data_IF_950430662477
#
_entry.id   IF_950430662477
#
_cell.length_a   1.000
_cell.length_b   1.000
_cell.length_c   1.000
_cell.angle_alpha   90.00
_cell.angle_beta   90.00
_cell.angle_gamma   90.00
#
_symmetry.space_group_name_H-M   'P 1'
#
loop_
_entity.id
_entity.type
_entity.pdbx_description
1 polymer ?
#
# COMPACT_ATOMS: atom_id res chain seq x y z
N UNK A 1 -25.51 20.78 88.11
CA UNK A 1 -25.45 19.46 87.41
C UNK A 1 -27.09 19.11 86.75
N UNK A 2 -26.56 18.69 86.07
CA UNK A 2 -25.76 17.81 84.77
C UNK A 2 -25.83 18.05 83.23
N UNK A 3 -24.32 17.01 82.83
CA UNK A 3 -24.11 16.94 81.89
C UNK A 3 -24.12 17.43 80.13
N UNK A 4 -23.62 17.67 79.17
CA UNK A 4 -23.03 17.37 79.04
C UNK A 4 -21.96 17.50 77.73
N UNK A 5 -20.82 17.73 77.13
CA UNK A 5 -20.32 18.39 76.07
C UNK A 5 -19.82 17.81 74.88
N UNK A 6 -20.32 18.07 73.91
CA UNK A 6 -19.28 17.68 72.81
C UNK A 6 -19.61 16.57 71.97
N UNK A 7 -19.99 17.24 70.42
CA UNK A 7 -19.61 16.57 69.19
C UNK A 7 -18.53 15.87 68.94
N UNK A 8 -18.57 14.24 68.16
CA UNK A 8 -18.03 14.40 67.36
C UNK A 8 -18.72 13.77 66.26
N UNK A 9 -18.56 13.68 64.72
CA UNK A 9 -18.65 12.90 63.52
C UNK A 9 -19.47 12.02 62.89
N UNK A 10 -19.67 12.22 62.12
CA UNK A 10 -19.64 11.03 60.66
C UNK A 10 -20.02 9.80 60.76
N UNK A 11 -21.23 9.60 60.19
CA UNK A 11 -21.61 8.49 59.72
C UNK A 11 -22.06 8.44 57.79
N UNK A 12 -21.02 7.81 57.18
CA UNK A 12 -21.51 7.94 55.92
C UNK A 12 -22.67 7.21 55.36
N UNK A 13 -23.89 7.33 54.29
CA UNK A 13 -24.55 6.73 53.73
C UNK A 13 -24.19 6.95 51.58
N UNK A 14 -24.04 5.25 51.40
CA UNK A 14 -23.79 5.52 49.76
C UNK A 14 -25.04 5.35 49.35
N UNK A 15 -25.37 6.48 48.29
CA UNK A 15 -26.26 6.24 47.26
C UNK A 15 -25.68 5.99 46.20
N UNK A 16 -25.12 4.88 45.53
CA UNK A 16 -25.05 4.67 44.42
C UNK A 16 -26.11 4.75 42.84
N UNK A 17 -25.90 5.37 42.05
CA UNK A 17 -26.97 5.57 40.94
C UNK A 17 -25.87 5.54 39.66
N UNK A 18 -26.12 4.38 39.24
CA UNK A 18 -25.33 4.03 37.80
C UNK A 18 -25.93 5.10 36.69
N UNK A 19 -25.02 5.62 36.06
CA UNK A 19 -25.56 6.12 34.59
C UNK A 19 -24.52 5.61 33.47
N UNK A 20 -25.09 4.71 32.95
CA UNK A 20 -23.85 3.89 31.99
C UNK A 20 -22.98 4.38 31.34
N UNK A 21 -21.95 4.03 31.30
CA UNK A 21 -20.63 4.59 30.20
C UNK A 21 -21.92 3.90 29.18
N UNK A 22 -22.01 4.50 27.96
CA UNK A 22 -21.94 4.44 26.34
C UNK A 22 -20.64 4.60 26.12
N UNK A 23 -19.46 3.99 26.39
CA UNK A 23 -18.50 3.25 25.87
C UNK A 23 -19.24 3.07 24.40
N UNK A 24 -19.50 3.49 23.47
CA UNK A 24 -20.11 3.61 22.15
C UNK A 24 -17.94 3.28 21.99
N UNK A 25 -18.15 2.10 21.73
CA UNK A 25 -16.66 1.28 21.19
C UNK A 25 -17.35 1.35 19.76
N UNK A 26 -17.02 2.45 18.78
CA UNK A 26 -16.86 2.45 17.63
C UNK A 26 -15.87 1.05 17.71
N UNK A 27 -16.19 0.10 17.29
CA UNK A 27 -15.22 -0.64 16.65
C UNK A 27 -14.95 -0.36 15.77
N UNK A 28 -13.54 -0.32 15.58
CA UNK A 28 -13.00 0.14 14.12
C UNK A 28 -13.18 -1.44 13.33
N UNK A 29 -14.29 -1.20 12.44
CA UNK A 29 -14.51 -1.93 11.09
C UNK A 29 -13.26 -1.80 10.79
N UNK A 30 -12.15 -2.62 10.32
CA UNK A 30 -10.72 -2.68 9.63
C UNK A 30 -11.52 -2.51 8.20
N UNK A 31 -11.60 -1.93 7.61
CA UNK A 31 -11.61 -2.14 5.88
C UNK A 31 -10.96 -2.81 5.91
N UNK A 32 -11.34 -4.06 5.61
CA UNK A 32 -11.11 -5.30 4.85
C UNK A 32 -10.52 -5.27 3.28
N UNK A 33 -10.61 -4.43 2.58
CA UNK A 33 -10.57 -3.98 1.43
C UNK A 33 -11.24 -4.51 0.42
N UNK A 34 -11.67 -3.88 -0.75
CA UNK A 34 -12.32 -4.65 -1.66
C UNK A 34 -11.36 -5.02 -2.67
N UNK A 35 -11.95 -5.72 -3.75
CA UNK A 35 -10.95 -6.08 -4.97
C UNK A 35 -11.48 -4.80 -5.60
N UNK A 36 -9.90 -4.50 -6.58
CA UNK A 36 -10.03 -3.80 -7.85
C UNK A 36 -11.20 -4.48 -8.67
N UNK A 37 -11.91 -3.13 -9.41
CA UNK A 37 -13.14 -3.51 -10.48
C UNK A 37 -11.99 -3.97 -11.43
N UNK A 38 -11.02 -3.59 -11.95
CA UNK A 38 -10.39 -3.96 -13.09
C UNK A 38 -8.90 -3.51 -12.94
N UNK A 39 -8.30 -4.28 -13.25
CA UNK A 39 -6.77 -4.27 -13.51
C UNK A 39 -5.62 -4.77 -14.94
N UNK A 40 -5.19 -4.15 -15.39
CA UNK A 40 -4.45 -4.19 -16.55
C UNK A 40 -3.40 -3.56 -16.84
N UNK A 41 -2.53 -3.48 -18.03
CA UNK A 41 -1.63 -2.86 -18.49
C UNK A 41 -1.57 -1.31 -18.28
N UNK A 42 -0.32 -0.40 -17.45
CA UNK A 42 -0.30 0.57 -17.88
C UNK A 42 -0.71 1.90 -18.83
N UNK A 43 -1.50 2.53 -18.79
CA UNK A 43 -1.90 3.41 -20.06
C UNK A 43 -1.21 4.64 -20.41
N UNK A 44 -0.01 5.04 -19.79
CA UNK A 44 0.76 6.40 -19.62
C UNK A 44 1.70 5.75 -21.14
N UNK A 45 1.87 4.62 -21.52
CA UNK A 45 2.41 4.72 -23.11
C UNK A 45 3.77 4.90 -22.62
N UNK A 46 4.58 4.81 -21.62
CA UNK A 46 6.09 4.55 -21.29
C UNK A 46 5.86 2.91 -21.40
N UNK A 47 7.49 3.07 -21.86
CA UNK A 47 8.04 1.40 -21.63
C UNK A 47 8.98 1.84 -20.55
N UNK A 48 8.97 0.78 -19.52
CA UNK A 48 9.77 0.64 -18.63
C UNK A 48 10.62 0.16 -18.27
N UNK A 49 11.07 -0.86 -19.00
CA UNK A 49 12.23 -1.91 -19.55
C UNK A 49 12.83 -1.35 -20.93
N UNK A 50 13.82 -1.79 -21.18
CA UNK A 50 14.71 -1.78 -22.39
C UNK A 50 14.02 -2.37 -23.90
N UNK A 51 12.94 -3.18 -22.91
CA UNK A 51 12.60 -4.03 -24.48
C UNK A 51 11.34 -3.59 -24.69
N UNK A 52 11.08 -2.90 -25.93
CA UNK A 52 10.01 -2.50 -26.67
C UNK A 52 9.04 -3.20 -26.76
N UNK A 53 8.60 -4.88 -26.92
CA UNK A 53 7.71 -5.83 -26.52
C UNK A 53 6.86 -5.56 -24.95
N UNK A 54 7.26 -4.89 -24.77
CA UNK A 54 6.61 -4.91 -22.85
C UNK A 54 5.52 -3.43 -23.34
N UNK A 55 5.41 -2.74 -24.33
CA UNK A 55 4.33 -1.83 -24.69
C UNK A 55 3.23 -2.59 -24.42
N UNK A 56 2.29 -2.02 -23.29
CA UNK A 56 0.81 -2.44 -23.08
C UNK A 56 0.96 -3.83 -22.61
N UNK A 57 1.69 -4.30 -21.75
CA UNK A 57 2.00 -5.74 -20.87
C UNK A 57 2.20 -4.69 -19.80
N UNK A 58 1.42 -5.47 -18.40
CA UNK A 58 1.61 -5.21 -17.00
C UNK A 58 3.48 -6.06 -17.08
N UNK A 59 4.11 -5.08 -16.23
CA UNK A 59 5.14 -5.40 -15.92
C UNK A 59 5.57 -5.70 -14.03
N UNK A 60 6.29 -6.40 -13.80
CA UNK A 60 6.52 -6.52 -11.99
C UNK A 60 7.66 -7.56 -12.23
N UNK A 61 9.35 -6.28 -11.69
CA UNK A 61 9.83 -7.67 -11.25
C UNK A 61 11.45 -6.46 -10.69
N UNK A 62 12.23 -6.87 -10.65
CA UNK A 62 13.89 -6.31 -10.77
C UNK A 62 15.00 -7.28 -11.26
N UNK A 63 15.92 -6.93 -11.29
CA UNK A 63 16.62 -7.58 -12.71
C UNK A 63 17.27 -7.01 -13.67
N UNK A 64 17.57 -7.73 -14.49
CA UNK A 64 18.08 -7.62 -16.28
C UNK A 64 17.06 -8.35 -17.15
N UNK A 65 16.88 -9.26 -16.68
CA UNK A 65 16.57 -10.34 -17.74
C UNK A 65 14.91 -10.90 -17.69
N UNK A 66 14.21 -11.16 -18.65
CA UNK A 66 13.05 -11.75 -18.76
C UNK A 66 12.96 -12.89 -18.17
N UNK A 67 12.19 -13.33 -16.30
CA UNK A 67 12.32 -14.66 -16.28
C UNK A 67 11.14 -14.85 -15.12
N UNK A 68 11.00 -15.72 -14.42
CA UNK A 68 9.92 -16.05 -13.25
C UNK A 68 10.76 -15.49 -12.11
N UNK A 69 11.80 -15.48 -12.09
CA UNK A 69 13.08 -14.21 -10.98
C UNK A 69 13.27 -13.28 -11.05
N UNK A 70 13.06 -12.59 -12.40
CA UNK A 70 13.37 -11.36 -12.13
C UNK A 70 12.14 -10.10 -12.99
N UNK A 71 11.95 -10.25 -14.20
CA UNK A 71 10.93 -9.36 -14.96
C UNK A 71 9.95 -10.46 -14.98
N UNK A 72 8.82 -10.23 -14.92
CA UNK A 72 7.59 -10.95 -15.73
C UNK A 72 6.77 -9.82 -15.95
N UNK A 73 5.99 -10.53 -17.17
CA UNK A 73 4.76 -9.96 -17.63
C UNK A 73 3.49 -10.70 -17.11
N UNK A 74 2.95 -10.84 -16.48
CA UNK A 74 1.69 -11.63 -15.50
C UNK A 74 0.57 -10.67 -16.45
N UNK A 75 -0.25 -11.36 -16.60
CA UNK A 75 -1.70 -11.56 -17.34
C UNK A 75 -2.49 -10.50 -16.05
N UNK A 76 -3.08 -9.97 -16.77
CA UNK A 76 -4.56 -9.15 -15.37
C UNK A 76 -5.04 -10.01 -14.47
N UNK A 77 -5.29 -11.63 -14.98
CA UNK A 77 -5.80 -12.32 -14.43
C UNK A 77 -5.52 -13.38 -12.68
N UNK A 78 -4.03 -13.00 -13.49
CA UNK A 78 -3.00 -13.01 -12.48
C UNK A 78 -2.41 -12.25 -10.88
N UNK A 79 -2.91 -11.24 -10.96
CA UNK A 79 -2.67 -10.36 -10.19
C UNK A 79 -4.42 -10.05 -9.22
N UNK A 80 -3.45 -10.23 -8.24
CA UNK A 80 -4.76 -9.47 -7.07
C UNK A 80 -4.65 -8.24 -6.43
N UNK A 81 -5.50 -7.42 -6.81
CA UNK A 81 -5.37 -6.04 -6.68
C UNK A 81 -6.64 -5.49 -5.78
N UNK A 82 -6.29 -5.25 -4.45
CA UNK A 82 -6.94 -5.13 -3.49
C UNK A 82 -7.07 -3.63 -2.73
N UNK A 83 -8.21 -2.31 -2.69
CA UNK A 83 -8.18 -1.15 -2.89
C UNK A 83 -8.84 -0.83 -0.97
N UNK A 84 -8.22 -0.31 -0.84
CA UNK A 84 -8.53 0.51 0.98
C UNK A 84 -8.93 1.93 0.47
N UNK A 85 -10.13 2.28 0.99
CA UNK A 85 -10.73 3.52 1.51
C UNK A 85 -11.02 3.90 -0.20
N UNK A 86 -10.94 5.66 -0.52
CA UNK A 86 -10.94 6.36 -1.59
C UNK A 86 -10.60 7.43 -1.62
N UNK A 87 -10.92 7.86 -2.96
CA UNK A 87 -9.85 9.17 -3.02
C UNK A 87 -8.65 9.76 -2.99
N UNK A 88 -8.30 10.93 -2.13
CA UNK A 88 -7.25 11.10 -1.15
C UNK A 88 -6.79 10.34 -0.14
N UNK A 89 -7.80 9.24 0.61
CA UNK A 89 -7.59 8.32 1.34
C UNK A 89 -7.31 6.57 0.86
N UNK A 90 -7.36 6.65 -0.54
CA UNK A 90 -7.02 5.43 -1.32
C UNK A 90 -5.82 4.71 -1.39
N UNK A 91 -5.79 3.12 -0.95
CA UNK A 91 -4.54 2.72 -1.04
C UNK A 91 -4.57 1.40 -1.60
N UNK A 92 -3.50 0.69 -2.17
CA UNK A 92 -3.70 -0.45 -3.16
C UNK A 92 -2.69 -1.29 -2.34
N UNK A 93 -2.65 -2.48 -2.02
CA UNK A 93 -2.29 -3.37 -2.22
C UNK A 93 -2.36 -4.55 -3.58
N UNK A 94 -1.12 -4.97 -4.47
CA UNK A 94 -0.84 -5.62 -5.42
C UNK A 94 -0.39 -7.15 -4.69
N UNK A 95 -0.99 -7.98 -4.99
CA UNK A 95 -0.17 -9.36 -4.95
C UNK A 95 -0.04 -10.09 -6.58
N UNK A 96 1.33 -10.33 -6.41
CA UNK A 96 1.58 -11.15 -8.07
C UNK A 96 2.22 -12.06 -8.39
N UNK A 97 1.94 -12.84 -9.29
CA UNK A 97 2.91 -14.16 -9.53
C UNK A 97 3.91 -14.00 -8.56
N UNK A 98 5.16 -15.39 -8.25
CA UNK A 98 6.39 -15.53 -7.99
C UNK A 98 6.92 -14.49 -6.70
N UNK A 99 5.89 -13.79 -5.49
CA UNK A 99 5.67 -13.62 -4.32
C UNK A 99 5.74 -12.01 -4.37
N UNK A 100 5.48 -11.46 -5.06
CA UNK A 100 5.53 -10.03 -5.20
C UNK A 100 4.26 -9.84 -4.40
N UNK A 101 4.69 -8.28 -3.97
CA UNK A 101 3.58 -7.86 -3.32
C UNK A 101 4.05 -6.31 -3.52
N UNK A 102 3.13 -5.46 -3.68
CA UNK A 102 3.54 -3.73 -4.29
C UNK A 102 2.27 -3.51 -2.77
N UNK A 103 2.76 -2.46 -2.37
CA UNK A 103 1.20 -1.21 -1.86
C UNK A 103 2.09 0.37 -2.15
N UNK A 104 0.78 1.12 -2.41
CA UNK A 104 0.67 1.90 -3.27
C UNK A 104 -0.37 3.08 -2.57
N UNK A 105 0.51 3.97 -2.27
CA UNK A 105 -1.11 5.30 -1.34
C UNK A 105 -1.49 6.05 -2.39
N UNK A 106 -2.42 6.70 -2.37
CA UNK A 106 -3.09 7.91 -3.29
C UNK A 106 -2.30 9.30 -2.91
N UNK A 107 -1.44 9.78 -3.80
CA UNK A 107 -0.55 10.77 -4.15
C UNK A 107 1.16 10.95 -4.02
N UNK A 108 1.32 9.82 -3.94
CA UNK A 108 2.74 9.16 -3.38
C UNK A 108 2.84 9.03 -4.77
N UNK A 109 4.17 9.12 -4.89
CA UNK A 109 5.71 8.77 -5.70
C UNK A 109 6.46 7.63 -5.22
N UNK A 110 6.03 7.07 -3.87
CA UNK A 110 6.73 6.14 -3.36
C UNK A 110 6.17 4.97 -2.97
N UNK A 111 6.88 3.28 -3.33
CA UNK A 111 6.20 2.38 -3.33
C UNK A 111 6.40 1.53 -2.38
N UNK A 112 6.11 0.66 -1.87
CA UNK A 112 6.15 0.03 -0.32
C UNK A 112 6.20 -1.69 -1.62
N UNK A 113 7.68 -2.11 -1.78
CA UNK A 113 7.55 -3.64 -2.30
C UNK A 113 8.56 -4.83 -1.95
N UNK A 114 7.74 -5.66 -1.91
CA UNK A 114 8.57 -6.92 -1.36
C UNK A 114 8.63 -8.07 -2.19
N UNK A 115 9.34 -8.89 -2.25
CA UNK A 115 9.25 -10.50 -2.41
C UNK A 115 9.89 -11.84 -1.84
N UNK A 116 8.19 -12.15 -1.18
CA UNK A 116 8.47 -13.34 -0.55
C UNK A 116 9.12 -14.85 -0.89
N UNK A 117 9.11 -15.09 -1.93
CA UNK A 117 9.60 -16.25 -2.75
C UNK A 117 10.90 -15.95 -2.77
N UNK A 118 11.28 -14.82 -2.93
CA UNK A 118 13.15 -14.30 -2.72
C UNK A 118 13.78 -14.27 -2.06
N UNK A 119 12.94 -14.12 -0.73
CA UNK A 119 13.01 -13.27 0.84
C UNK A 119 13.82 -12.04 0.43
N UNK A 120 12.70 -11.39 -0.39
CA UNK A 120 13.88 -9.45 -0.56
C UNK A 120 12.79 -9.11 0.47
N UNK A 121 13.08 -8.53 1.52
CA UNK A 121 12.40 -7.84 2.87
C UNK A 121 12.05 -6.24 2.06
N UNK A 122 10.48 -6.39 2.62
CA UNK A 122 9.58 -5.18 2.43
C UNK A 122 10.63 -3.81 2.62
N UNK A 123 10.28 -3.12 1.51
CA UNK A 123 11.47 -1.51 1.01
C UNK A 123 10.35 -0.68 0.26
N UNK A 124 10.66 0.57 0.92
CA UNK A 124 10.40 1.81 0.20
C UNK A 124 11.21 1.79 -1.52
N UNK A 125 10.53 2.29 -2.49
CA UNK A 125 11.18 2.62 -3.70
C UNK A 125 10.81 3.80 -4.27
N UNK A 126 11.47 4.82 -4.12
CA UNK A 126 10.83 6.55 -4.91
C UNK A 126 11.26 6.25 -6.49
N UNK A 127 9.88 6.12 -6.85
CA UNK A 127 9.80 6.37 -8.46
C UNK A 127 9.54 7.54 -8.93
N UNK A 128 9.88 8.65 -8.10
CA UNK A 128 10.26 9.79 -8.77
C UNK A 128 10.97 10.36 -9.52
N UNK A 129 10.33 10.87 -11.00
CA UNK A 129 11.55 11.18 -12.34
C UNK A 129 12.43 12.44 -11.34
N UNK A 130 13.65 11.89 -11.58
CA UNK A 130 14.70 12.66 -11.60
C UNK A 130 14.99 13.65 -12.07
N UNK A 131 14.02 13.73 -13.17
CA UNK A 131 15.01 14.63 -14.52
C UNK A 131 13.82 15.85 -15.12
N UNK A 132 12.56 15.37 -14.34
CA UNK A 132 11.15 15.55 -15.18
C UNK A 132 10.32 15.52 -13.89
N UNK A 133 10.04 16.69 -13.30
CA UNK A 133 9.43 16.71 -11.89
C UNK A 133 7.98 16.47 -12.92
N UNK A 134 7.14 16.76 -13.60
CA UNK A 134 6.15 17.00 -14.46
C UNK A 134 5.59 15.54 -15.36
N UNK A 135 6.77 14.54 -14.81
CA UNK A 135 6.81 13.74 -15.60
C UNK A 135 6.40 12.66 -14.36
N UNK A 136 4.65 12.07 -13.87
CA UNK A 136 4.89 11.21 -12.48
C UNK A 136 4.76 9.76 -12.78
N UNK A 137 5.75 9.18 -12.50
CA UNK A 137 5.68 7.78 -12.67
C UNK A 137 4.57 7.10 -11.79
N UNK A 138 4.29 7.82 -10.84
CA UNK A 138 2.90 6.79 -10.55
C UNK A 138 1.75 8.15 -10.51
N UNK A 139 0.69 7.97 -11.60
CA UNK A 139 -0.50 8.75 -11.68
C UNK A 139 -2.03 8.55 -11.55
N UNK A 140 -2.14 9.39 -9.81
CA UNK A 140 -3.84 9.25 -9.47
C UNK A 140 -4.33 10.08 -9.57
N UNK A 141 -4.38 11.01 -11.26
CA UNK A 141 -5.02 11.60 -11.53
C UNK A 141 -6.46 11.72 -11.83
N UNK A 142 -6.77 10.45 -11.82
CA UNK A 142 -7.83 9.68 -11.87
C UNK A 142 -9.19 9.02 -10.49
N UNK A 143 -9.81 9.66 -10.16
CA UNK A 143 -10.06 9.42 -8.49
C UNK A 143 -10.69 8.04 -8.66
N UNK A 144 -10.08 7.16 -7.67
CA UNK A 144 -10.39 5.97 -7.47
C UNK A 144 -9.27 5.12 -8.11
N UNK A 145 -8.31 5.47 -8.64
CA UNK A 145 -7.61 4.63 -10.00
C UNK A 145 -5.88 5.29 -9.59
N UNK A 146 -5.45 4.37 -10.22
CA UNK A 146 -3.55 4.30 -10.28
C UNK A 146 -3.48 3.61 -11.39
N UNK A 147 -2.64 4.64 -12.21
CA UNK A 147 -1.76 4.11 -13.19
C UNK A 147 -0.18 3.85 -12.68
N UNK A 148 0.77 2.68 -12.94
CA UNK A 148 1.91 2.84 -12.65
C UNK A 148 2.43 2.63 -13.23
N UNK A 149 3.53 3.23 -14.26
CA UNK A 149 5.01 3.04 -14.96
C UNK A 149 6.11 3.80 -14.62
N UNK A 150 6.53 2.79 -14.01
CA UNK A 150 7.94 3.44 -12.59
C UNK A 150 8.70 1.85 -12.94
N UNK A 151 10.06 2.99 -13.28
CA UNK A 151 11.68 2.24 -13.33
C UNK A 151 12.43 3.36 -12.03
N UNK A 152 13.10 2.28 -10.84
CA UNK A 152 13.39 2.85 -10.25
C UNK A 152 15.14 1.69 -9.96
N UNK A 153 16.33 2.70 -9.02
CA UNK A 153 17.17 1.28 -8.59
C UNK A 153 16.84 1.03 -7.43
N UNK A 154 17.28 -0.65 -7.74
CA UNK A 154 17.09 -1.35 -6.83
C UNK A 154 17.22 -0.72 -4.95
N UNK A 155 16.35 -1.07 -4.42
CA UNK A 155 16.78 -1.09 -3.24
C UNK A 155 18.27 -1.90 -2.89
N UNK A 156 18.40 -0.81 -1.67
CA UNK A 156 19.75 -1.51 -0.85
C UNK A 156 19.58 -2.72 -0.49
N UNK A 157 20.77 -3.81 -0.49
CA UNK A 157 20.87 -5.04 0.24
C UNK A 157 19.72 -6.07 -1.21
N UNK A 158 19.01 -5.25 -2.38
CA UNK A 158 18.48 -6.46 -2.81
C UNK A 158 19.78 -6.67 -4.33
N UNK A 159 21.08 -7.86 -4.16
CA UNK A 159 21.97 -8.21 -5.15
C UNK A 159 21.40 -8.84 -6.02
N UNK A 160 21.66 -8.50 -6.99
CA UNK A 160 21.49 -9.44 -8.17
C UNK A 160 23.15 -10.25 -8.81
N UNK A 161 23.16 -10.87 -9.41
CA UNK A 161 24.02 -11.62 -9.98
C UNK A 161 24.83 -10.93 -10.82
N UNK A 162 23.65 -9.78 -11.64
CA UNK A 162 24.55 -9.58 -12.44
C UNK A 162 24.87 -8.00 -12.82
N UNK A 163 25.04 -7.23 -11.25
CA UNK A 163 25.14 -5.98 -11.01
C UNK A 163 24.04 -5.05 -10.40
N UNK A 164 24.39 -3.65 -10.30
CA UNK A 164 23.27 -3.02 -10.20
C UNK A 164 21.77 -3.35 -10.74
N UNK A 165 21.04 -4.16 -10.21
CA UNK A 165 19.91 -4.16 -10.48
C UNK A 165 18.21 -3.04 -10.57
N UNK A 166 17.69 -2.33 -11.21
CA UNK A 166 16.41 -2.08 -11.68
C UNK A 166 15.44 -2.78 -10.99
N UNK A 167 14.29 -2.12 -10.60
CA UNK A 167 12.86 -2.42 -9.99
C UNK A 167 11.90 -1.86 -11.98
N UNK A 168 11.12 -2.56 -11.48
CA UNK A 168 10.07 -2.33 -13.08
C UNK A 168 8.83 -2.54 -12.30
N UNK A 169 8.12 -1.62 -12.95
CA UNK A 169 6.34 -1.71 -12.33
C UNK A 169 5.55 -1.39 -13.41
N UNK A 170 4.65 -1.62 -14.15
CA UNK A 170 4.18 -1.19 -14.94
C UNK A 170 2.40 -2.06 -14.73
N UNK A 171 1.73 -1.58 -14.41
CA UNK A 171 -0.10 -1.86 -14.00
C UNK A 171 -0.93 -0.38 -14.13
N UNK A 172 -2.41 -0.09 -14.28
CA UNK A 172 -3.14 0.36 -13.82
C UNK A 172 -4.29 -0.66 -12.77
N UNK A 173 -4.75 -0.11 -11.93
CA UNK A 173 -5.18 -0.41 -11.02
C UNK A 173 -6.82 0.47 -10.99
N UNK A 174 -8.04 -0.02 -11.18
CA UNK A 174 -9.11 0.58 -10.94
C UNK A 174 -9.88 0.37 -9.41
N UNK A 175 -10.97 0.53 -8.79
CA UNK A 175 -11.31 0.78 -7.53
C UNK A 175 -12.47 0.96 -7.34
N UNK A 176 -13.10 1.95 -8.71
CA UNK A 176 -14.25 2.05 -8.63
C UNK A 176 -15.44 1.11 -8.41
#
# INVERSE_FOLDING_TARGET
MTLSHRRPRRTAAAVALAVGAITALTACLGDEGRMAAAVSASTSGVIVTDASTDLGSIIIGWGEDHSDTEITTPRPDQLDARCYGSGDALAIDITAPHGWKIHASSGSQILAIENVDQGLARTDVDATNKYLDIAQSIDWSQPDEVDIAATADAPQGWNSPAGPARVYLSVHVDCR
#
